data_IF_404291154591
#
_entry.id   IF_404291154591
#
_cell.length_a   1.000
_cell.length_b   1.000
_cell.length_c   1.000
_cell.angle_alpha   90.00
_cell.angle_beta   90.00
_cell.angle_gamma   90.00
#
_symmetry.space_group_name_H-M   'P 1'
#
loop_
_entity.id
_entity.type
_entity.pdbx_description
1 polymer ?
#
# COMPACT_ATOMS: atom_id res chain seq x y z
N UNK A 1 37.85 -3.39 -28.47
CA UNK A 1 37.16 -2.18 -29.54
C UNK A 1 36.47 -1.92 -28.25
N UNK A 2 37.02 -0.76 -27.57
CA UNK A 2 36.55 0.06 -26.50
C UNK A 2 35.25 0.42 -26.61
N UNK A 3 34.41 0.15 -25.10
CA UNK A 3 33.07 0.58 -24.79
C UNK A 3 33.39 2.05 -24.00
N UNK A 4 32.93 2.73 -24.54
CA UNK A 4 33.10 3.93 -23.85
C UNK A 4 31.89 4.48 -23.19
N UNK A 5 32.08 4.01 -21.77
CA UNK A 5 30.73 4.91 -20.84
C UNK A 5 30.24 6.23 -21.39
N UNK A 6 29.14 5.91 -21.60
CA UNK A 6 28.47 7.57 -21.12
C UNK A 6 28.57 7.98 -19.81
N UNK A 7 28.91 8.89 -19.53
CA UNK A 7 28.99 10.11 -18.44
C UNK A 7 27.53 10.63 -18.69
N UNK A 8 26.00 10.19 -18.16
CA UNK A 8 25.13 11.33 -18.36
C UNK A 8 25.40 12.81 -17.82
N UNK A 9 26.07 13.34 -18.27
CA UNK A 9 25.79 14.63 -17.75
C UNK A 9 24.38 15.67 -17.32
N UNK A 10 23.85 15.69 -15.81
CA UNK A 10 23.19 16.11 -15.41
C UNK A 10 22.42 17.82 -15.68
N UNK A 11 21.14 17.75 -16.40
CA UNK A 11 21.44 19.02 -17.30
C UNK A 11 20.88 20.10 -15.85
N UNK A 12 21.31 21.55 -16.25
CA UNK A 12 21.77 22.72 -15.19
C UNK A 12 20.47 22.29 -14.41
N UNK A 13 18.82 22.66 -15.39
CA UNK A 13 17.53 23.38 -14.71
C UNK A 13 17.80 22.27 -13.10
N UNK A 14 18.09 20.91 -13.29
CA UNK A 14 18.03 19.63 -12.17
C UNK A 14 18.83 19.89 -11.46
N UNK A 15 19.90 21.04 -11.48
CA UNK A 15 21.08 20.96 -10.21
C UNK A 15 19.71 22.53 -9.45
N UNK A 16 19.37 23.08 -10.26
CA UNK A 16 18.90 24.35 -9.79
C UNK A 16 17.72 23.97 -8.56
N UNK A 17 16.55 22.96 -8.93
CA UNK A 17 15.62 22.58 -8.51
C UNK A 17 16.34 21.78 -6.78
N UNK A 18 17.49 20.83 -7.10
CA UNK A 18 18.10 20.03 -6.31
C UNK A 18 18.39 21.27 -4.64
N UNK A 19 19.24 22.42 -5.33
CA UNK A 19 19.43 23.13 -4.55
C UNK A 19 18.43 24.30 -3.83
N UNK A 20 17.52 24.18 -4.33
CA UNK A 20 16.21 24.94 -3.65
C UNK A 20 15.45 23.74 -2.40
N UNK A 21 15.36 23.00 -3.04
CA UNK A 21 15.04 21.50 -2.19
C UNK A 21 15.54 21.40 -0.48
N UNK A 22 16.88 21.23 -0.58
CA UNK A 22 18.18 21.69 0.36
C UNK A 22 18.32 22.20 0.89
N UNK A 23 18.38 23.75 0.67
CA UNK A 23 17.88 24.61 1.37
C UNK A 23 16.73 24.83 1.89
N UNK A 24 15.56 24.54 1.78
CA UNK A 24 14.27 24.50 2.17
C UNK A 24 14.24 23.35 3.64
N UNK A 25 14.67 22.54 2.86
CA UNK A 25 15.40 21.11 4.24
C UNK A 25 15.86 21.51 4.96
N UNK A 26 17.17 22.32 4.98
CA UNK A 26 18.22 23.10 6.30
C UNK A 26 17.58 23.95 6.36
N UNK A 27 16.46 24.65 6.13
CA UNK A 27 15.67 25.91 6.76
C UNK A 27 14.89 24.89 7.82
N UNK A 28 14.11 24.12 7.45
CA UNK A 28 13.38 22.94 8.16
C UNK A 28 14.19 22.41 9.75
N UNK A 29 15.43 21.94 9.42
CA UNK A 29 16.32 21.23 9.78
C UNK A 29 17.02 22.60 11.27
N UNK A 30 17.40 23.75 10.62
CA UNK A 30 17.72 24.79 11.57
C UNK A 30 16.57 25.28 12.54
N UNK A 31 14.84 24.66 12.21
CA UNK A 31 14.09 25.34 13.17
C UNK A 31 13.56 24.44 13.78
N UNK A 32 14.24 23.11 13.42
CA UNK A 32 13.73 22.38 14.61
C UNK A 32 15.11 21.73 15.56
N UNK A 33 16.01 21.87 15.26
CA UNK A 33 17.47 21.62 15.66
C UNK A 33 18.54 22.92 16.34
N UNK A 34 18.04 24.03 15.75
CA UNK A 34 18.71 25.12 16.11
C UNK A 34 20.41 25.05 14.59
N UNK A 35 21.36 25.66 14.71
CA UNK A 35 22.38 25.88 14.37
C UNK A 35 22.16 25.92 12.96
N UNK A 36 23.46 26.09 11.51
CA UNK A 36 23.54 26.28 10.29
C UNK A 36 23.52 24.88 9.85
N UNK A 37 22.36 23.87 9.66
CA UNK A 37 22.92 22.68 9.09
C UNK A 37 22.94 22.70 7.91
N UNK A 38 24.23 21.96 7.23
CA UNK A 38 24.18 21.73 5.81
C UNK A 38 24.00 20.37 5.40
N UNK A 39 23.08 20.38 4.22
CA UNK A 39 23.01 18.85 3.12
C UNK A 39 23.39 18.58 2.31
N UNK A 40 24.14 17.22 2.55
CA UNK A 40 24.63 16.55 1.29
C UNK A 40 24.24 15.53 0.53
N UNK A 41 23.49 15.53 -0.67
CA UNK A 41 22.95 14.17 -1.14
C UNK A 41 23.43 13.31 -0.75
N UNK A 42 23.51 11.80 -0.57
CA UNK A 42 24.36 11.02 -0.72
C UNK A 42 24.07 9.89 -1.08
N UNK A 43 22.79 9.64 -1.54
CA UNK A 43 21.68 8.54 -2.34
C UNK A 43 20.32 9.07 -3.07
N UNK A 44 19.85 8.99 -4.39
CA UNK A 44 18.93 9.23 -4.57
C UNK A 44 18.31 8.24 -4.87
N UNK A 45 17.29 7.98 -4.01
CA UNK A 45 15.73 6.61 -3.56
C UNK A 45 14.84 6.40 -4.49
N UNK A 46 14.48 7.26 -5.56
CA UNK A 46 13.61 7.82 -6.37
C UNK A 46 13.77 8.68 -7.06
N UNK A 47 13.61 8.93 -8.33
CA UNK A 47 13.63 9.67 -9.37
C UNK A 47 12.80 9.31 -10.22
N UNK A 48 11.43 9.49 -10.28
CA UNK A 48 10.37 9.17 -10.99
C UNK A 48 9.25 10.17 -11.13
N UNK A 49 8.77 10.38 -11.76
CA UNK A 49 7.55 11.30 -12.70
C UNK A 49 6.74 11.97 -11.52
N UNK A 50 6.53 11.67 -10.47
CA UNK A 50 5.87 12.36 -9.34
C UNK A 50 6.36 12.97 -8.07
N UNK A 51 7.56 12.25 -7.24
CA UNK A 51 8.17 12.07 -6.52
C UNK A 51 9.82 12.08 -6.28
N UNK A 52 10.48 12.86 -6.28
CA UNK A 52 11.49 12.82 -5.47
C UNK A 52 12.17 12.03 -4.28
N UNK A 53 12.98 11.47 -3.73
CA UNK A 53 13.36 11.12 -2.66
C UNK A 53 14.81 10.76 -2.67
N UNK A 54 15.76 11.66 -1.65
CA UNK A 54 16.74 11.73 -1.33
C UNK A 54 16.94 11.55 0.38
N UNK A 55 18.62 10.60 0.15
CA UNK A 55 19.13 10.61 1.11
C UNK A 55 19.91 11.54 1.51
N UNK A 56 20.08 12.98 2.25
CA UNK A 56 21.00 13.28 2.79
C UNK A 56 21.83 13.04 4.05
N UNK A 57 23.37 13.26 3.90
CA UNK A 57 23.58 13.43 4.99
C UNK A 57 23.81 15.05 5.61
N UNK A 58 23.72 15.02 6.96
CA UNK A 58 23.58 16.56 7.78
C UNK A 58 25.01 16.73 8.46
N UNK A 59 25.74 17.51 7.73
CA UNK A 59 26.70 18.84 8.47
C UNK A 59 26.57 19.74 9.19
N UNK A 60 27.47 20.39 10.08
CA UNK A 60 27.21 21.70 10.84
C UNK A 60 26.17 21.40 11.55
N UNK A 61 25.56 20.26 12.23
CA UNK A 61 24.83 20.19 13.02
C UNK A 61 25.03 19.86 14.30
N UNK A 62 24.17 20.54 14.76
CA UNK A 62 23.79 20.07 16.43
C UNK A 62 23.92 19.06 17.16
N UNK A 63 23.95 18.69 18.43
CA UNK A 63 24.53 17.33 18.97
C UNK A 63 22.95 16.66 18.53
N UNK A 64 22.00 17.35 18.65
CA UNK A 64 20.41 16.80 18.89
C UNK A 64 19.96 16.05 17.38
N UNK A 65 20.77 16.71 16.50
CA UNK A 65 20.89 16.81 15.33
C UNK A 65 20.62 15.44 14.49
N UNK A 66 20.08 15.07 14.06
CA UNK A 66 20.31 13.40 12.96
C UNK A 66 21.57 13.13 11.83
N UNK A 67 22.40 12.31 12.09
CA UNK A 67 23.29 12.35 10.97
C UNK A 67 22.62 12.18 9.67
N UNK A 68 21.32 11.95 9.06
CA UNK A 68 21.22 11.76 8.07
C UNK A 68 19.65 11.83 8.01
N UNK A 69 19.34 12.54 6.73
CA UNK A 69 17.54 12.23 6.48
C UNK A 69 16.83 12.47 5.48
N UNK A 70 15.89 11.82 5.23
CA UNK A 70 15.17 11.63 4.07
C UNK A 70 14.30 12.97 3.44
N UNK A 71 14.96 13.49 2.14
CA UNK A 71 14.20 14.60 1.71
C UNK A 71 13.28 14.44 0.93
N UNK A 72 11.57 13.98 0.95
CA UNK A 72 10.37 13.54 -0.53
C UNK A 72 10.05 15.08 -0.89
N UNK A 73 10.35 15.12 -2.22
CA UNK A 73 9.57 16.32 -2.94
C UNK A 73 8.49 15.85 -3.58
N UNK A 74 7.73 16.93 -3.79
CA UNK A 74 7.06 16.44 -5.08
C UNK A 74 7.68 16.71 -6.63
N UNK A 75 7.61 16.35 -7.50
CA UNK A 75 8.29 16.63 -8.90
C UNK A 75 7.29 16.62 -9.72
N UNK A 76 6.69 17.07 -10.32
CA UNK A 76 5.51 17.37 -11.21
C UNK A 76 5.98 18.65 -12.18
N UNK A 77 5.68 18.02 -13.56
CA UNK A 77 5.79 18.93 -14.63
C UNK A 77 4.38 19.34 -15.30
N UNK A 78 4.60 19.92 -16.15
CA UNK A 78 3.23 20.55 -17.02
C UNK A 78 1.27 20.29 -15.88
N UNK A 79 0.81 19.56 -16.41
CA UNK A 79 -0.42 19.40 -15.86
C UNK A 79 -0.46 18.84 -14.77
N UNK A 80 0.70 18.07 -14.32
CA UNK A 80 0.75 17.58 -12.85
C UNK A 80 1.53 18.43 -11.90
N UNK A 81 2.19 19.94 -12.12
CA UNK A 81 3.04 20.78 -11.99
C UNK A 81 2.38 20.78 -10.18
N UNK A 82 3.43 21.24 -9.45
CA UNK A 82 2.75 21.42 -7.61
C UNK A 82 2.43 22.48 -8.09
N UNK A 83 0.91 22.56 -7.49
CA UNK A 83 0.32 24.02 -7.37
C UNK A 83 0.42 23.78 -5.68
N UNK A 84 0.54 24.71 -4.36
CA UNK A 84 0.52 24.57 -2.97
C UNK A 84 -0.82 25.24 -2.80
N UNK A 85 -1.82 25.63 -3.85
CA UNK A 85 -3.13 26.35 -3.60
C UNK A 85 -3.93 25.11 -4.30
N UNK A 86 -3.48 24.36 -5.13
CA UNK A 86 -4.53 23.31 -5.94
C UNK A 86 -4.23 22.04 -5.06
N UNK A 87 -5.43 21.71 -4.14
CA UNK A 87 -5.78 20.64 -3.44
C UNK A 87 -6.69 19.95 -3.89
N UNK A 88 -6.95 19.66 -5.04
CA UNK A 88 -7.98 18.95 -6.53
C UNK A 88 -7.98 17.60 -5.68
N UNK A 89 -8.93 16.51 -5.44
CA UNK A 89 -8.90 15.39 -5.29
C UNK A 89 -7.66 14.55 -6.38
N UNK A 90 -7.41 13.56 -6.09
CA UNK A 90 -6.01 12.78 -7.00
C UNK A 90 -5.19 13.81 -7.69
N UNK A 91 -4.98 15.00 -7.84
CA UNK A 91 -4.05 16.14 -7.78
C UNK A 91 -3.02 15.98 -7.01
N UNK A 92 -1.64 16.00 -7.47
CA UNK A 92 -0.35 16.55 -7.13
C UNK A 92 0.11 17.24 -5.86
N UNK A 93 -1.09 18.35 -5.31
CA UNK A 93 -1.01 19.27 -4.28
C UNK A 93 -1.69 18.18 -3.33
N UNK A 94 -2.97 17.44 -3.19
CA UNK A 94 -4.04 16.73 -2.62
C UNK A 94 -2.75 15.38 -2.08
N UNK A 95 -1.86 14.37 -2.72
CA UNK A 95 -1.29 13.60 -2.63
C UNK A 95 -0.17 13.79 -1.48
N UNK A 96 0.80 15.87 -2.18
CA UNK A 96 1.61 15.94 -1.00
C UNK A 96 1.23 16.57 0.20
N UNK A 97 -0.04 17.01 0.28
CA UNK A 97 -0.35 16.99 2.02
C UNK A 97 -1.17 15.73 2.98
N UNK A 98 -1.72 14.75 2.23
CA UNK A 98 -1.86 14.02 2.60
C UNK A 98 -0.53 13.08 3.02
N UNK A 99 0.71 12.86 1.99
CA UNK A 99 1.44 12.39 2.76
C UNK A 99 2.34 13.10 4.53
N UNK A 100 1.93 14.38 3.70
CA UNK A 100 2.69 15.09 4.92
C UNK A 100 1.85 15.19 6.51
N UNK A 101 0.23 15.21 6.07
CA UNK A 101 -0.89 15.01 7.32
C UNK A 101 -0.74 13.85 7.50
N UNK A 102 -0.73 12.57 7.22
CA UNK A 102 -0.39 11.58 7.38
C UNK A 102 0.76 11.11 8.51
N UNK A 103 2.25 11.47 7.58
CA UNK A 103 3.45 11.43 8.91
C UNK A 103 3.34 12.62 10.08
N UNK A 104 2.24 13.70 10.09
CA UNK A 104 2.41 14.94 10.97
C UNK A 104 1.28 13.86 11.70
N UNK A 105 0.40 13.61 11.59
CA UNK A 105 -0.71 12.40 12.21
C UNK A 105 0.11 11.40 13.21
N UNK A 106 0.53 10.72 12.67
CA UNK A 106 1.07 9.44 13.12
C UNK A 106 2.35 9.75 14.25
N UNK A 107 3.10 10.99 13.74
CA UNK A 107 4.54 11.78 15.18
C UNK A 107 3.41 12.33 16.10
N UNK A 108 2.46 12.40 15.90
CA UNK A 108 1.55 13.79 16.62
C UNK A 108 0.91 12.44 17.58
N UNK A 109 1.12 11.55 17.23
CA UNK A 109 -0.01 10.53 18.10
C UNK A 109 0.96 9.65 19.03
N UNK A 110 2.43 9.95 18.64
CA UNK A 110 3.58 9.59 19.90
C UNK A 110 3.55 8.51 20.06
N UNK A 111 3.32 6.92 19.13
CA UNK A 111 3.40 6.27 19.46
C UNK A 111 4.21 5.11 19.89
N UNK A 112 4.94 4.48 21.08
CA UNK A 112 5.96 3.83 21.15
C UNK A 112 5.65 1.79 21.07
N UNK A 113 6.56 1.61 20.37
CA UNK A 113 7.25 1.72 19.35
C UNK A 113 6.87 2.48 18.12
N UNK A 114 6.84 3.52 17.61
CA UNK A 114 6.63 4.31 16.18
C UNK A 114 6.66 3.12 15.02
N UNK A 115 5.03 3.66 14.55
CA UNK A 115 4.46 3.15 13.30
C UNK A 115 4.69 3.75 11.91
N UNK A 116 5.02 4.82 11.71
CA UNK A 116 5.83 5.69 10.61
C UNK A 116 7.27 6.05 10.66
N UNK A 117 7.97 6.55 9.84
CA UNK A 117 9.37 6.95 9.59
C UNK A 117 9.59 8.15 10.46
N UNK A 118 8.84 8.90 10.98
CA UNK A 118 8.59 10.38 11.93
C UNK A 118 9.13 11.72 10.81
N UNK A 119 8.49 12.34 11.28
CA UNK A 119 8.46 13.81 10.44
C UNK A 119 9.14 14.72 11.20
N UNK A 120 10.00 15.47 10.95
CA UNK A 120 11.27 16.59 11.22
C UNK A 120 9.98 17.43 10.75
N UNK A 121 9.69 18.00 9.83
CA UNK A 121 8.73 19.16 9.05
C UNK A 121 8.74 18.93 7.92
N UNK A 122 7.96 20.22 7.28
CA UNK A 122 7.89 19.93 5.62
C UNK A 122 7.94 21.53 5.12
N UNK A 123 7.84 22.29 4.30
CA UNK A 123 7.63 23.18 3.53
C UNK A 123 6.60 23.18 2.15
N UNK A 124 5.27 23.81 2.32
CA UNK A 124 4.44 23.97 2.04
C UNK A 124 5.06 24.65 0.09
N UNK A 125 5.48 25.66 0.50
CA UNK A 125 5.70 26.46 -0.96
C UNK A 125 6.69 25.46 -1.85
N UNK A 126 7.73 24.78 -1.17
CA UNK A 126 8.56 24.15 -1.70
C UNK A 126 8.11 22.57 -2.64
N UNK A 127 6.89 22.55 -1.76
CA UNK A 127 6.32 21.34 -1.58
C UNK A 127 6.73 20.13 -1.29
N UNK A 128 7.97 19.88 -0.40
CA UNK A 128 8.56 18.85 0.34
C UNK A 128 8.41 18.60 1.53
N UNK A 129 8.85 17.38 2.12
CA UNK A 129 9.16 16.88 3.84
C UNK A 129 10.21 16.64 3.77
N UNK A 130 10.72 16.60 5.13
CA UNK A 130 11.40 15.85 5.80
C UNK A 130 11.30 15.08 6.88
N UNK A 131 12.18 13.58 6.43
CA UNK A 131 11.86 12.84 7.18
C UNK A 131 12.86 12.29 8.28
N UNK A 132 12.48 11.70 9.36
CA UNK A 132 13.69 10.58 10.05
C UNK A 132 13.97 9.84 9.05
N UNK A 133 15.64 9.61 8.90
CA UNK A 133 16.48 8.49 8.29
C UNK A 133 16.32 7.13 8.53
N UNK A 134 15.58 5.76 8.40
CA UNK A 134 15.58 4.61 8.68
C UNK A 134 16.94 3.65 8.57
N UNK A 135 17.86 4.27 7.98
CA UNK A 135 18.85 3.98 7.34
C UNK A 135 19.21 2.73 6.16
N UNK A 136 20.02 2.12 5.62
CA UNK A 136 20.04 1.51 4.48
C UNK A 136 19.91 -0.12 4.83
N UNK A 137 20.18 0.00 6.04
CA UNK A 137 20.04 -1.88 5.98
C UNK A 137 19.03 -2.36 6.27
N UNK A 138 17.68 -1.70 6.41
CA UNK A 138 16.48 -2.07 6.99
C UNK A 138 15.86 -2.87 5.56
N UNK A 139 15.39 -4.10 5.47
CA UNK A 139 14.69 -4.29 3.98
C UNK A 139 13.48 -4.01 4.53
N UNK A 140 12.52 -4.07 3.07
CA UNK A 140 11.80 -4.03 3.30
C UNK A 140 10.30 -5.54 3.06
N UNK A 141 9.07 -5.51 3.06
CA UNK A 141 8.43 -6.91 3.25
C UNK A 141 8.95 -7.66 1.74
N UNK A 142 8.95 -6.49 0.52
CA UNK A 142 9.52 -7.23 -0.92
C UNK A 142 10.45 -7.81 -1.04
N UNK A 143 11.40 -7.60 -0.05
CA UNK A 143 12.83 -7.92 -0.06
C UNK A 143 12.97 -9.14 0.29
N UNK A 144 11.94 -9.65 1.93
CA UNK A 144 11.92 -10.98 1.99
C UNK A 144 11.17 -11.95 1.22
N UNK A 145 10.15 -11.39 0.91
CA UNK A 145 8.71 -12.11 -0.15
C UNK A 145 9.72 -12.47 -1.42
N UNK A 146 10.89 -11.85 -2.00
CA UNK A 146 11.70 -12.42 -2.81
C UNK A 146 12.81 -13.01 -2.80
N UNK A 147 13.21 -13.28 -1.20
CA UNK A 147 14.53 -14.16 -0.87
C UNK A 147 13.79 -15.93 -0.52
N UNK A 148 14.60 -16.60 -0.78
CA UNK A 148 14.47 -17.71 0.05
C UNK A 148 14.29 -18.27 1.41
N UNK A 149 14.69 -17.37 2.51
CA UNK A 149 14.61 -17.57 3.84
C UNK A 149 12.82 -16.88 4.47
N UNK A 150 12.55 -18.45 4.33
CA UNK A 150 11.29 -18.50 5.24
C UNK A 150 11.25 -18.28 6.49
N UNK A 151 12.35 -18.71 7.14
CA UNK A 151 11.92 -17.82 8.71
C UNK A 151 11.54 -16.54 8.52
N UNK A 152 12.84 -15.51 7.86
CA UNK A 152 12.54 -14.64 8.03
C UNK A 152 11.14 -14.05 7.63
N UNK A 153 10.86 -14.57 6.05
CA UNK A 153 9.76 -13.86 5.76
C UNK A 153 8.47 -14.20 6.63
N UNK A 154 8.32 -15.05 7.33
CA UNK A 154 7.12 -15.75 8.47
C UNK A 154 7.30 -14.65 9.51
N UNK A 155 8.55 -13.88 10.30
CA UNK A 155 8.46 -12.74 10.74
C UNK A 155 8.11 -11.67 10.49
N UNK A 156 8.75 -11.27 8.90
CA UNK A 156 8.11 -9.96 8.61
C UNK A 156 6.52 -10.18 7.48
N UNK A 157 6.42 -11.19 7.84
CA UNK A 157 4.69 -11.26 7.22
C UNK A 157 4.19 -10.86 8.63
N UNK A 158 4.43 -11.54 9.74
CA UNK A 158 3.85 -11.14 11.30
C UNK A 158 4.04 -9.52 11.41
N UNK A 159 4.75 -9.14 11.37
CA UNK A 159 5.31 -8.09 11.83
C UNK A 159 4.99 -6.84 10.94
N UNK A 160 4.69 -7.42 9.54
CA UNK A 160 3.81 -6.47 8.85
C UNK A 160 2.39 -6.32 9.35
N UNK A 161 1.84 -7.10 9.55
CA UNK A 161 0.35 -7.69 10.56
C UNK A 161 -0.29 -7.20 11.03
N UNK A 162 0.93 -7.20 12.13
CA UNK A 162 0.57 -6.73 13.37
C UNK A 162 0.98 -4.61 13.14
N UNK A 163 1.88 -4.45 12.63
CA UNK A 163 1.70 -3.26 12.56
C UNK A 163 0.46 -2.63 11.68
N UNK A 164 0.11 -3.14 10.89
CA UNK A 164 -0.72 -2.92 10.22
C UNK A 164 -2.37 -2.66 10.87
N UNK A 165 -2.31 -3.85 11.86
CA UNK A 165 -3.91 -3.77 12.83
C UNK A 165 -3.46 -2.53 14.36
N UNK A 166 -2.15 -2.51 14.26
CA UNK A 166 -1.83 -1.53 15.80
C UNK A 166 -1.96 -0.10 14.93
N UNK A 167 -2.07 0.34 13.69
CA UNK A 167 -2.07 1.28 13.12
C UNK A 167 -3.55 1.47 13.52
N UNK A 168 -4.11 0.74 12.81
CA UNK A 168 -5.52 0.93 12.52
C UNK A 168 -6.58 0.90 13.67
N UNK A 169 -5.89 0.17 14.92
CA UNK A 169 -6.41 0.51 16.45
C UNK A 169 -6.07 1.64 17.17
N UNK A 170 -4.83 2.07 16.87
CA UNK A 170 -4.61 3.48 17.50
C UNK A 170 -4.97 4.72 16.53
N UNK A 171 -5.63 4.08 15.35
CA UNK A 171 -6.42 6.00 14.89
C UNK A 171 -8.06 5.79 14.93
N UNK A 172 -8.88 4.50 15.17
CA UNK A 172 -10.08 4.39 15.16
C UNK A 172 -10.64 5.87 16.78
N UNK A 173 -11.31 6.74 15.27
CA UNK A 173 -12.08 8.04 16.37
C UNK A 173 -11.33 9.10 16.52
N UNK A 174 -10.39 9.31 15.63
CA UNK A 174 -9.19 10.49 15.43
C UNK A 174 -9.26 11.13 14.27
N UNK A 175 -10.22 10.73 13.59
CA UNK A 175 -10.34 11.31 12.04
C UNK A 175 -10.32 12.88 12.63
N UNK A 176 -11.11 13.63 13.06
CA UNK A 176 -10.57 14.81 13.65
C UNK A 176 -9.72 15.42 13.72
N UNK A 177 -8.59 14.74 14.53
CA UNK A 177 -7.21 15.53 14.65
C UNK A 177 -6.32 15.36 13.33
N UNK A 178 -7.28 13.78 12.36
CA UNK A 178 -6.01 14.11 11.27
C UNK A 178 -6.91 15.44 10.19
N UNK A 179 -7.82 15.92 10.44
CA UNK A 179 -8.69 16.73 9.75
C UNK A 179 -7.54 18.01 9.84
N UNK A 180 -7.60 18.52 11.65
CA UNK A 180 -6.62 19.29 11.99
C UNK A 180 -5.43 19.92 11.67
N UNK A 181 -4.67 18.59 11.46
CA UNK A 181 -3.63 18.79 11.33
C UNK A 181 -3.36 19.13 9.29
N UNK A 182 -4.22 18.33 8.45
CA UNK A 182 -4.24 18.71 7.29
C UNK A 182 -4.61 19.94 7.01
N UNK A 183 -5.61 20.92 7.49
CA UNK A 183 -5.99 22.60 7.59
C UNK A 183 -4.72 23.08 8.12
N UNK A 184 -3.91 22.87 8.99
CA UNK A 184 -3.12 23.15 10.16
C UNK A 184 -1.45 23.59 8.77
N UNK A 185 -1.46 23.13 8.24
CA UNK A 185 -0.62 22.40 6.69
C UNK A 185 -0.82 22.74 5.37
N UNK A 186 -1.93 23.78 5.59
CA UNK A 186 -2.73 24.50 4.12
C UNK A 186 -3.43 23.84 3.68
N UNK A 187 -3.77 21.92 3.60
CA UNK A 187 -4.50 21.78 2.85
C UNK A 187 -6.51 21.71 3.24
N UNK A 188 -7.05 21.62 2.60
CA UNK A 188 -8.66 21.76 2.46
C UNK A 188 -8.89 20.97 3.31
N UNK A 189 -10.55 20.60 3.59
CA UNK A 189 -11.11 19.94 4.77
C UNK A 189 -11.41 18.38 3.53
N UNK A 190 -10.91 17.30 4.13
CA UNK A 190 -10.73 16.06 3.84
C UNK A 190 -12.48 15.68 3.24
N UNK A 191 -12.33 15.35 1.80
CA UNK A 191 -13.35 14.12 1.59
C UNK A 191 -15.23 13.91 2.07
N UNK A 192 -15.66 14.46 0.72
CA UNK A 192 -17.34 14.38 0.88
C UNK A 192 -17.60 13.06 0.73
N UNK A 193 -16.40 12.45 -0.16
CA UNK A 193 -16.61 10.70 0.19
C UNK A 193 -15.79 9.96 0.29
N UNK A 194 -15.89 8.86 0.65
CA UNK A 194 -14.77 8.11 1.36
C UNK A 194 -14.33 7.21 -0.54
N UNK A 195 -13.12 7.48 -0.82
CA UNK A 195 -12.28 6.68 -1.87
C UNK A 195 -12.32 5.45 -2.09
N UNK A 196 -12.70 4.58 -1.01
CA UNK A 196 -13.39 3.16 -1.32
C UNK A 196 -15.00 3.16 -2.28
N UNK A 197 -15.39 3.05 -1.59
CA UNK A 197 -17.02 3.84 -2.02
C UNK A 197 -17.45 4.37 -3.54
N UNK A 198 -16.55 5.56 -3.58
CA UNK A 198 -16.09 6.27 -5.23
C UNK A 198 -15.40 4.88 -6.13
N UNK A 199 -14.82 4.17 -5.61
CA UNK A 199 -13.69 3.86 -6.73
C UNK A 199 -14.62 2.54 -7.03
N UNK A 200 -14.92 1.51 -6.03
CA UNK A 200 -16.31 0.33 -6.31
C UNK A 200 -17.14 0.98 -7.27
N UNK A 201 -17.66 2.04 -7.01
CA UNK A 201 -18.79 2.78 -8.09
C UNK A 201 -18.26 2.68 -9.60
N UNK A 202 -17.05 3.69 -9.41
CA UNK A 202 -16.46 3.32 -10.81
C UNK A 202 -16.03 2.03 -11.34
N UNK A 203 -15.46 1.09 -10.27
CA UNK A 203 -15.36 -0.09 -11.09
C UNK A 203 -15.87 -1.13 -11.23
N UNK A 204 -17.14 -1.05 -10.97
CA UNK A 204 -18.66 -1.81 -11.17
C UNK A 204 -18.64 -1.94 -12.70
N UNK A 205 -19.19 -0.66 -13.70
CA UNK A 205 -18.98 -0.82 -14.98
C UNK A 205 -18.08 -1.33 -15.68
N UNK A 206 -17.11 -1.58 -15.70
CA UNK A 206 -16.07 -2.19 -15.94
C UNK A 206 -15.76 -3.16 -15.89
N UNK A 207 -16.55 -3.74 -14.48
CA UNK A 207 -16.35 -5.70 -14.32
C UNK A 207 -17.50 -6.28 -14.96
N UNK A 208 -18.46 -5.50 -15.11
CA UNK A 208 -19.93 -6.03 -16.10
C UNK A 208 -19.44 -6.32 -17.47
N UNK A 209 -18.85 -5.28 -17.62
CA UNK A 209 -18.14 -5.23 -19.23
C UNK A 209 -17.27 -6.72 -19.74
N UNK A 210 -16.19 -7.12 -18.38
CA UNK A 210 -15.34 -7.98 -18.35
C UNK A 210 -16.26 -8.95 -18.78
N UNK A 211 -17.18 -9.30 -17.77
CA UNK A 211 -18.16 -10.44 -17.76
C UNK A 211 -19.09 -10.18 -19.09
N UNK A 212 -19.52 -9.90 -19.69
CA UNK A 212 -20.00 -9.58 -21.13
C UNK A 212 -19.29 -9.92 -21.68
N UNK A 213 -18.26 -9.62 -21.86
CA UNK A 213 -16.54 -9.77 -23.10
C UNK A 213 -16.76 -11.51 -23.04
N UNK A 214 -16.40 -12.21 -21.82
CA UNK A 214 -16.27 -13.25 -22.04
C UNK A 214 -17.53 -14.28 -21.98
N UNK A 215 -18.77 -13.34 -22.06
CA UNK A 215 -20.27 -14.20 -22.25
C UNK A 215 -20.26 -14.73 -20.47
N UNK A 216 -19.94 -14.17 -19.88
CA UNK A 216 -19.89 -15.07 -18.54
C UNK A 216 -21.21 -14.25 -17.74
N UNK A 217 -22.49 -15.25 -17.22
CA UNK A 217 -23.89 -14.14 -17.31
C UNK A 217 -23.55 -13.82 -15.96
N UNK A 218 -23.99 -12.23 -15.54
CA UNK A 218 -24.71 -12.41 -13.82
C UNK A 218 -25.34 -12.86 -13.37
N UNK A 219 -25.67 -13.15 -12.26
CA UNK A 219 -26.90 -13.52 -11.06
C UNK A 219 -27.61 -12.94 -11.30
N UNK A 220 -28.61 -13.05 -10.80
CA UNK A 220 -29.83 -12.29 -10.54
C UNK A 220 -29.50 -11.77 -9.32
N UNK A 221 -28.50 -11.71 -8.30
CA UNK A 221 -28.45 -11.23 -6.91
C UNK A 221 -27.03 -10.22 -7.00
N UNK A 222 -26.67 -10.11 -8.30
CA UNK A 222 -25.59 -9.28 -8.38
C UNK A 222 -25.14 -8.00 -7.42
N UNK A 223 -26.35 -7.27 -7.99
CA UNK A 223 -27.07 -5.91 -8.01
C UNK A 223 -26.79 -5.77 -6.43
N UNK A 224 -27.62 -6.62 -5.68
CA UNK A 224 -28.18 -6.64 -4.48
C UNK A 224 -27.16 -6.84 -3.72
N UNK A 225 -26.09 -7.75 -4.05
CA UNK A 225 -24.43 -7.94 -3.36
C UNK A 225 -23.71 -6.53 -3.35
N UNK A 226 -23.87 -6.27 -4.70
CA UNK A 226 -23.04 -4.95 -5.08
C UNK A 226 -23.09 -3.78 -4.16
N UNK A 227 -24.67 -3.78 -3.87
CA UNK A 227 -25.01 -2.66 -3.26
C UNK A 227 -24.81 -2.85 -1.55
N UNK A 228 -24.97 -4.03 -1.11
CA UNK A 228 -24.03 -4.20 0.18
C UNK A 228 -22.87 -4.43 0.82
N UNK A 229 -22.01 -4.68 -0.53
CA UNK A 229 -20.67 -4.34 -0.43
C UNK A 229 -20.53 -2.71 -0.08
N UNK A 230 -20.91 -1.94 -1.19
CA UNK A 230 -21.07 -0.45 -1.23
C UNK A 230 -21.66 -0.28 0.16
N UNK A 231 -22.66 -0.17 0.92
CA UNK A 231 -22.92 0.02 2.33
C UNK A 231 -22.16 -0.50 3.43
N UNK A 232 -21.43 -1.25 3.55
CA UNK A 232 -20.35 -2.02 4.35
C UNK A 232 -18.57 -0.86 3.70
N UNK A 233 -18.85 -0.48 2.62
CA UNK A 233 -17.06 0.28 2.40
C UNK A 233 -17.55 1.94 2.50
N UNK A 234 -18.79 2.12 2.82
CA UNK A 234 -19.54 3.88 2.46
C UNK A 234 -19.69 3.45 4.48
N UNK A 235 -19.78 2.98 5.11
CA UNK A 235 -20.46 2.48 6.30
C UNK A 235 -19.68 2.06 7.50
N UNK A 236 -17.83 1.98 7.16
CA UNK A 236 -17.04 1.33 7.88
C UNK A 236 -17.56 0.94 9.61
N UNK A 237 -18.09 2.19 10.42
CA UNK A 237 -18.68 1.65 11.61
C UNK A 237 -17.24 1.93 12.63
N UNK A 238 -17.32 0.76 13.52
CA UNK A 238 -16.64 0.11 14.41
C UNK A 238 -15.10 0.01 13.69
N UNK A 239 -14.91 0.06 11.79
CA UNK A 239 -13.92 -0.18 11.40
C UNK A 239 -13.26 0.64 10.77
N UNK A 240 -13.72 2.17 10.88
CA UNK A 240 -13.40 3.11 10.71
C UNK A 240 -11.59 3.88 11.22
N UNK A 241 -11.23 4.10 10.54
CA UNK A 241 -9.14 4.07 10.80
C UNK A 241 -9.04 4.58 9.57
N UNK A 242 -7.36 5.49 10.36
CA UNK A 242 -6.81 5.59 9.44
C UNK A 242 -6.10 4.51 8.91
N UNK A 243 -6.02 4.70 7.30
CA UNK A 243 -4.76 3.93 6.47
C UNK A 243 -4.27 4.47 6.02
N UNK A 244 -2.85 3.94 5.36
CA UNK A 244 -1.72 4.52 4.87
C UNK A 244 -2.28 4.87 3.08
N UNK A 245 -3.47 4.09 2.48
CA UNK A 245 -4.22 4.14 1.05
C UNK A 245 -3.23 3.07 0.56
N UNK A 246 -2.16 3.11 0.28
CA UNK A 246 -1.05 1.91 -0.23
C UNK A 246 -0.39 1.34 0.62
N UNK A 247 -0.83 -0.07 0.76
CA UNK A 247 0.18 -1.03 1.88
C UNK A 247 1.40 -2.08 1.18
N UNK A 248 1.55 -1.79 0.08
CA UNK A 248 2.40 -2.19 -0.89
C UNK A 248 3.64 -2.79 -0.17
N UNK A 249 4.11 -4.06 -0.16
CA UNK A 249 5.23 -4.97 0.82
C UNK A 249 6.44 -3.46 0.42
N UNK A 250 7.07 -2.97 -0.55
CA UNK A 250 7.97 -1.90 -0.79
C UNK A 250 7.66 -0.82 0.06
N UNK A 251 6.52 -0.15 0.49
CA UNK A 251 5.90 0.91 1.58
C UNK A 251 6.23 1.21 2.92
N UNK A 252 6.95 -0.37 3.54
CA UNK A 252 7.46 0.04 4.84
C UNK A 252 8.59 -0.49 5.21
N UNK A 253 9.60 -0.41 6.20
CA UNK A 253 10.42 -1.19 6.67
C UNK A 253 10.61 -1.86 7.71
N UNK A 254 11.53 -3.30 8.36
CA UNK A 254 11.48 -3.77 9.22
C UNK A 254 12.63 -3.15 10.17
N UNK A 255 12.13 -3.16 11.30
CA UNK A 255 13.36 -2.64 12.02
C UNK A 255 13.58 -3.59 13.36
N UNK A 256 14.22 -3.25 14.33
CA UNK A 256 14.43 -4.30 15.27
C UNK A 256 13.65 -4.31 16.21
N UNK A 257 11.92 -3.74 16.37
CA UNK A 257 10.96 -3.35 17.05
C UNK A 257 10.48 -4.75 16.58
N UNK A 258 9.33 -5.26 16.86
CA UNK A 258 8.71 -6.60 16.66
C UNK A 258 7.27 -5.50 15.13
N UNK A 259 7.33 -4.92 15.33
CA UNK A 259 6.69 -3.69 14.25
C UNK A 259 7.40 -2.65 13.32
N UNK A 260 6.84 -2.89 12.19
CA UNK A 260 7.30 -2.15 10.78
C UNK A 260 6.50 -0.92 10.83
N UNK A 261 7.74 -0.03 10.37
CA UNK A 261 7.68 1.46 9.81
C UNK A 261 6.83 1.60 8.68
N UNK A 262 5.65 2.19 8.43
CA UNK A 262 4.87 2.88 7.01
C UNK A 262 6.06 4.25 6.66
N UNK A 263 5.40 4.16 5.58
CA UNK A 263 5.80 5.27 4.79
C UNK A 263 4.86 5.88 3.02
N UNK A 264 5.38 6.45 3.22
CA UNK A 264 4.56 6.57 1.58
C UNK A 264 3.02 6.57 1.71
N UNK A 265 2.27 7.82 1.91
CA UNK A 265 0.77 8.23 2.92
C UNK A 265 0.38 9.03 1.82
N UNK A 266 0.57 8.98 0.43
CA UNK A 266 -0.01 10.02 -0.60
C UNK A 266 -1.39 9.63 -1.22
N UNK A 267 -1.96 8.66 -0.45
CA UNK A 267 -3.55 8.69 -0.62
C UNK A 267 -3.96 7.81 0.98
N UNK A 268 -3.14 8.22 1.27
CA UNK A 268 -3.53 7.93 3.61
C UNK A 268 -4.85 8.78 3.68
N UNK A 269 -5.79 8.34 4.22
CA UNK A 269 -6.53 8.73 4.76
C UNK A 269 -7.73 8.58 5.77
N UNK A 270 -8.74 8.43 6.40
CA UNK A 270 -9.53 7.56 6.83
C UNK A 270 -10.74 7.00 6.27
N UNK A 271 -10.70 5.50 6.28
CA UNK A 271 -10.51 4.52 5.48
C UNK A 271 -11.41 3.67 6.11
N UNK A 272 -12.35 2.54 5.83
CA UNK A 272 -12.64 0.93 6.06
C UNK A 272 -11.56 0.52 6.16
N UNK A 273 -11.16 0.04 7.43
CA UNK A 273 -9.37 -0.01 7.61
C UNK A 273 -9.38 -1.57 7.03
N UNK A 274 -10.41 -2.58 6.83
CA UNK A 274 -10.43 -3.72 6.08
C UNK A 274 -10.13 -3.63 4.43
N UNK A 275 -10.57 -2.48 3.85
CA UNK A 275 -9.61 -2.82 3.21
C UNK A 275 -8.52 -3.06 2.60
N UNK A 276 -7.73 -2.01 3.57
CA UNK A 276 -6.02 -2.18 3.11
C UNK A 276 -5.56 -3.73 4.07
N UNK A 277 -6.25 -4.09 5.18
CA UNK A 277 -6.04 -5.34 5.47
C UNK A 277 -6.67 -6.47 4.57
N UNK A 278 -7.03 -6.33 3.58
CA UNK A 278 -7.14 -7.06 2.47
C UNK A 278 -6.15 -7.74 1.83
N UNK A 279 -5.23 -6.55 1.33
CA UNK A 279 -3.87 -7.18 1.26
C UNK A 279 -3.05 -8.13 1.81
N UNK A 280 -3.35 -8.73 3.32
CA UNK A 280 -3.24 -9.91 3.45
C UNK A 280 -4.07 -10.95 3.18
N UNK A 281 -4.97 -10.96 2.13
CA UNK A 281 -5.72 -12.26 1.81
C UNK A 281 -5.65 -12.31 0.22
N UNK A 282 -5.76 -11.01 -0.39
CA UNK A 282 -5.40 -10.58 -1.54
C UNK A 282 -4.22 -10.51 -1.63
N UNK A 283 -2.88 -11.19 -2.56
CA UNK A 283 -1.72 -11.30 -2.07
C UNK A 283 -1.43 -9.82 -2.61
N UNK A 284 -1.28 -8.88 -1.94
CA UNK A 284 -1.10 -7.48 -2.65
C UNK A 284 -1.57 -6.70 -3.29
N UNK A 285 -2.48 -6.68 -3.86
CA UNK A 285 -3.74 -6.51 -4.97
C UNK A 285 -3.00 -5.54 -6.03
N UNK A 286 -2.28 -4.65 -5.54
CA UNK A 286 -2.25 -3.19 -6.67
C UNK A 286 -0.34 -3.28 -6.46
N UNK A 287 0.39 -4.39 -5.93
CA UNK A 287 1.53 -4.14 -6.14
C UNK A 287 2.22 -5.26 -6.82
N UNK A 288 3.67 -5.06 -7.58
CA UNK A 288 4.62 -5.53 -8.40
C UNK A 288 5.18 -6.75 -8.46
N UNK A 289 5.35 -7.07 -7.05
CA UNK A 289 5.88 -8.01 -6.19
C UNK A 289 4.77 -9.37 -5.72
N UNK A 290 3.54 -9.81 -7.01
CA UNK A 290 2.84 -10.75 -6.59
C UNK A 290 2.60 -11.74 -6.94
N UNK A 291 3.08 -12.86 -5.38
CA UNK A 291 3.02 -14.41 -5.95
C UNK A 291 2.12 -14.83 -4.73
N UNK A 292 1.76 -15.90 -4.83
CA UNK A 292 0.91 -16.81 -3.68
C UNK A 292 1.54 -16.91 -2.37
N UNK A 293 0.67 -16.58 -1.64
CA UNK A 293 0.94 -17.21 -0.38
C UNK A 293 0.22 -18.55 0.21
N UNK A 294 0.78 -19.42 1.09
CA UNK A 294 0.28 -20.74 1.87
C UNK A 294 -0.99 -20.25 2.67
N UNK A 295 -1.85 -20.70 2.54
CA UNK A 295 -3.09 -21.13 3.58
C UNK A 295 -2.55 -20.49 4.66
N UNK A 296 -1.88 -21.01 5.71
CA UNK A 296 -1.24 -20.63 6.91
C UNK A 296 -0.35 -19.73 7.15
N UNK A 297 0.43 -19.04 6.00
CA UNK A 297 0.96 -18.04 6.12
C UNK A 297 0.14 -16.59 6.45
N UNK A 298 -1.28 -16.74 5.56
CA UNK A 298 -2.30 -16.05 5.14
C UNK A 298 -3.38 -15.65 6.85
N UNK A 299 -3.04 -17.42 7.33
CA UNK A 299 -3.78 -17.07 8.65
C UNK A 299 -2.89 -16.90 9.68
N UNK A 300 -2.21 -16.99 10.00
CA UNK A 300 -1.18 -16.26 10.93
C UNK A 300 -0.87 -14.99 10.57
N UNK A 301 -0.97 -14.17 9.66
CA UNK A 301 -1.28 -12.65 9.23
C UNK A 301 -2.18 -12.31 9.74
N UNK A 302 -3.84 -12.50 9.53
CA UNK A 302 -4.99 -12.65 9.70
C UNK A 302 -5.31 -12.73 11.56
N UNK A 303 -4.44 -13.58 12.03
CA UNK A 303 -4.42 -13.76 13.30
C UNK A 303 -3.68 -12.60 14.44
N UNK A 304 -2.46 -12.30 13.80
CA UNK A 304 -1.93 -11.32 14.21
C UNK A 304 -2.25 -9.94 13.81
N UNK A 305 -3.07 -9.59 12.73
CA UNK A 305 -3.59 -8.61 12.41
C UNK A 305 -5.13 -8.11 13.54
N UNK A 306 -6.11 -9.13 13.28
CA UNK A 306 -6.92 -9.39 14.20
C UNK A 306 -6.50 -8.90 16.00
N UNK A 307 -5.53 -9.54 16.43
CA UNK A 307 -5.00 -9.55 18.15
C UNK A 307 -4.91 -8.22 18.02
N UNK A 308 -3.92 -7.33 16.96
CA UNK A 308 -3.82 -5.87 17.52
C UNK A 308 -5.02 -4.80 17.04
N UNK A 309 -5.74 -5.06 15.85
CA UNK A 309 -6.66 -4.63 16.17
C UNK A 309 -7.55 -4.67 17.22
N UNK A 310 -8.14 -5.36 17.55
CA UNK A 310 -8.82 -6.08 18.78
C UNK A 310 -8.77 -5.40 19.65
N UNK A 311 -7.13 -4.78 19.76
CA UNK A 311 -7.02 -3.94 21.51
C UNK A 311 -8.13 -2.30 21.71
N UNK A 312 -8.78 -1.95 20.13
CA UNK A 312 -9.51 -0.38 20.30
C UNK A 312 -10.65 -0.99 19.31
N UNK A 313 -10.63 -2.20 18.78
CA UNK A 313 -12.00 -2.05 17.97
C UNK A 313 -12.47 -3.64 18.44
N UNK A 314 -13.35 -3.87 19.69
CA UNK A 314 -14.08 -5.28 19.93
C UNK A 314 -14.48 -5.95 18.91
N UNK A 315 -15.19 -5.75 18.27
CA UNK A 315 -15.46 -6.00 16.69
C UNK A 315 -15.02 -6.82 15.71
N UNK A 316 -13.92 -6.67 16.04
CA UNK A 316 -13.13 -7.66 15.35
C UNK A 316 -12.62 -8.79 15.77
N UNK A 317 -12.99 -9.23 17.19
CA UNK A 317 -12.71 -10.58 18.21
C UNK A 317 -14.06 -11.37 17.39
N UNK A 318 -15.31 -10.85 17.24
CA UNK A 318 -16.86 -11.23 16.68
C UNK A 318 -16.55 -12.26 15.60
N UNK A 319 -16.27 -13.11 15.21
CA UNK A 319 -16.34 -13.30 13.64
C UNK A 319 -17.44 -13.16 12.93
N UNK A 320 -18.79 -12.79 13.40
CA UNK A 320 -19.87 -12.53 12.52
C UNK A 320 -20.30 -11.15 12.22
N UNK A 321 -18.98 -10.10 12.70
CA UNK A 321 -19.18 -8.61 12.97
C UNK A 321 -17.36 -8.56 12.00
N UNK A 322 -16.95 -9.52 11.90
CA UNK A 322 -15.78 -9.20 11.25
C UNK A 322 -15.33 -9.78 9.64
N UNK A 323 -16.05 -11.23 9.57
CA UNK A 323 -15.63 -11.66 8.46
C UNK A 323 -16.63 -11.32 7.36
N UNK A 324 -17.76 -10.69 7.34
CA UNK A 324 -18.81 -10.25 6.23
C UNK A 324 -17.92 -8.81 5.81
N UNK A 325 -17.55 -7.99 6.94
CA UNK A 325 -16.30 -6.69 6.08
C UNK A 325 -15.18 -7.14 5.87
N UNK A 326 -14.57 -8.08 6.31
CA UNK A 326 -13.01 -8.23 5.68
C UNK A 326 -13.62 -8.95 4.07
N UNK A 327 -14.45 -9.83 3.80
CA UNK A 327 -15.09 -10.60 3.03
C UNK A 327 -15.31 -9.61 1.56
N UNK A 328 -16.32 -8.01 1.99
CA UNK A 328 -16.80 -7.19 1.06
C UNK A 328 -15.45 -6.22 1.06
N UNK A 329 -14.91 -6.44 1.74
CA UNK A 329 -13.04 -5.63 1.38
C UNK A 329 -12.49 -6.61 0.12
N UNK A 330 -12.35 -8.17 0.52
CA UNK A 330 -11.70 -8.80 -0.97
C UNK A 330 -12.43 -8.44 -2.49
N UNK A 331 -13.89 -8.70 -1.99
CA UNK A 331 -14.64 -8.25 -3.09
C UNK A 331 -14.60 -6.98 -3.96
N UNK A 332 -14.82 -5.70 -3.01
CA UNK A 332 -14.30 -4.72 -3.33
C UNK A 332 -12.84 -4.75 -4.72
N UNK A 333 -11.79 -5.34 -4.16
CA UNK A 333 -10.69 -5.39 -4.52
C UNK A 333 -10.37 -6.11 -5.69
N UNK A 334 -10.88 -7.66 -6.01
CA UNK A 334 -11.56 -8.50 -6.83
C UNK A 334 -12.08 -7.53 -7.76
N UNK A 335 -13.40 -7.08 -7.76
CA UNK A 335 -14.13 -5.92 -8.79
C UNK A 335 -12.75 -4.83 -9.34
N UNK A 336 -12.62 -4.19 -8.35
CA UNK A 336 -11.98 -3.37 -9.07
C UNK A 336 -10.80 -3.30 -9.68
N UNK A 337 -10.00 -4.59 -9.09
CA UNK A 337 -8.33 -4.83 -9.98
C UNK A 337 -9.33 -5.89 -11.40
N UNK A 338 -10.17 -6.32 -11.36
CA UNK A 338 -10.63 -6.73 -12.52
C UNK A 338 -10.80 -5.96 -13.70
N UNK A 339 -12.19 -4.76 -13.16
CA UNK A 339 -12.26 -3.96 -14.08
C UNK A 339 -10.92 -3.23 -14.62
N UNK A 340 -9.82 -2.71 -14.24
CA UNK A 340 -8.53 -2.56 -14.49
C UNK A 340 -7.75 -3.53 -14.89
N UNK A 341 -7.78 -4.54 -15.13
CA UNK A 341 -7.05 -5.42 -15.74
C UNK A 341 -7.99 -5.92 -17.11
N UNK A 342 -9.06 -5.79 -17.74
CA UNK A 342 -10.17 -5.77 -18.65
C UNK A 342 -8.98 -6.32 -19.52
N UNK A 343 -8.40 -4.97 -20.13
CA UNK A 343 -7.56 -5.32 -21.69
C UNK A 343 -6.99 -6.39 -21.79
N UNK A 344 -6.77 -7.33 -20.40
CA UNK A 344 -6.05 -8.23 -20.91
C UNK A 344 -6.60 -9.84 -21.16
N UNK A 345 -7.89 -9.26 -20.88
CA UNK A 345 -9.02 -10.56 -21.41
C UNK A 345 -8.80 -11.05 -23.55
N UNK A 346 -8.23 -10.37 -24.18
CA UNK A 346 -8.48 -10.33 -25.78
C UNK A 346 -7.01 -9.84 -25.85
N UNK A 347 -5.93 -9.17 -25.43
CA UNK A 347 -4.81 -8.72 -25.45
C UNK A 347 -4.06 -9.69 -25.43
N UNK A 348 -2.77 -9.34 -24.97
CA UNK A 348 -1.40 -9.78 -24.63
C UNK A 348 -1.50 -9.78 -23.44
N UNK A 349 -0.85 -10.89 -22.77
CA UNK A 349 -0.83 -11.45 -21.20
C UNK A 349 0.58 -10.08 -20.52
N UNK A 350 0.02 -9.12 -20.44
CA UNK A 350 1.11 -8.23 -19.96
C UNK A 350 1.98 -8.29 -18.12
N UNK A 351 2.81 -8.61 -18.28
CA UNK A 351 3.92 -8.65 -16.95
C UNK A 351 4.05 -7.50 -16.30
N UNK A 352 3.38 -7.61 -15.42
CA UNK A 352 4.50 -6.28 -14.30
C UNK A 352 4.79 -7.11 -13.26
N UNK A 353 5.61 -6.07 -13.19
CA UNK A 353 7.27 -7.13 -11.71
C UNK A 353 7.02 -8.64 -12.02
N UNK A 354 6.92 -9.18 -10.88
CA UNK A 354 6.86 -11.16 -11.62
C UNK A 354 6.22 -11.63 -11.46
N UNK A 355 4.63 -11.40 -12.27
CA UNK A 355 3.68 -11.94 -12.85
C UNK A 355 2.71 -11.32 -13.66
N UNK A 356 1.53 -11.87 -14.28
CA UNK A 356 1.23 -11.47 -15.37
C UNK A 356 0.00 -11.09 -14.51
N UNK A 357 -1.12 -9.97 -15.95
CA UNK A 357 -2.03 -9.83 -15.67
C UNK A 357 -3.23 -10.66 -15.30
N UNK A 358 -2.77 -11.94 -16.37
CA UNK A 358 -4.07 -13.17 -15.88
C UNK A 358 -3.56 -13.80 -15.06
N UNK A 359 -2.69 -13.88 -14.51
CA UNK A 359 -2.41 -14.89 -13.24
C UNK A 359 -2.70 -14.18 -12.38
N UNK A 360 -2.87 -12.82 -11.68
CA UNK A 360 -3.07 -12.37 -10.92
C UNK A 360 -4.82 -11.92 -10.88
N UNK A 361 -5.51 -11.82 -11.80
CA UNK A 361 -6.78 -11.86 -12.12
C UNK A 361 -7.42 -13.56 -11.51
N UNK A 362 -6.90 -14.61 -12.08
CA UNK A 362 -6.90 -15.74 -11.94
C UNK A 362 -7.22 -15.82 -10.22
N UNK A 363 -5.80 -15.52 -9.69
CA UNK A 363 -5.49 -15.51 -8.06
C UNK A 363 -7.24 -15.09 -7.09
N UNK A 364 -6.95 -13.67 -7.51
CA UNK A 364 -8.12 -13.13 -7.12
C UNK A 364 -9.29 -13.92 -6.98
N UNK A 365 -9.78 -14.22 -8.22
CA UNK A 365 -11.16 -14.89 -8.66
C UNK A 365 -11.00 -16.10 -7.61
N UNK A 366 -10.07 -16.86 -7.27
CA UNK A 366 -10.19 -18.42 -6.93
C UNK A 366 -10.41 -18.05 -5.73
N UNK A 367 -9.23 -17.16 -4.89
CA UNK A 367 -9.19 -16.60 -3.32
C UNK A 367 -10.63 -16.10 -3.21
N UNK A 368 -11.01 -15.19 -3.58
CA UNK A 368 -12.30 -14.73 -3.20
C UNK A 368 -13.24 -15.82 -3.47
N UNK A 369 -13.19 -16.08 -4.60
CA UNK A 369 -14.68 -17.52 -4.48
C UNK A 369 -14.23 -18.73 -3.39
N UNK A 370 -13.10 -19.35 -2.59
CA UNK A 370 -12.70 -19.71 -1.68
C UNK A 370 -13.23 -19.23 -0.46
N UNK A 371 -12.71 -17.96 -0.01
CA UNK A 371 -13.68 -17.14 0.86
C UNK A 371 -15.10 -17.19 1.14
N UNK A 372 -15.66 -16.90 -0.16
CA UNK A 372 -17.17 -16.72 0.16
C UNK A 372 -17.88 -18.09 0.49
N UNK A 373 -17.43 -19.49 0.19
CA UNK A 373 -17.51 -20.55 0.43
C UNK A 373 -17.27 -20.79 1.71
N UNK A 374 -16.22 -20.52 2.37
CA UNK A 374 -16.12 -20.86 3.74
C UNK A 374 -16.88 -20.00 4.78
N UNK A 375 -16.69 -18.87 4.30
CA UNK A 375 -17.68 -18.18 5.47
C UNK A 375 -19.22 -17.94 5.03
N UNK A 376 -19.53 -17.88 4.40
CA UNK A 376 -21.17 -18.17 3.99
C UNK A 376 -22.11 -16.75 3.09
N UNK A 377 -21.07 -15.75 3.07
CA UNK A 377 -21.24 -14.55 2.33
C UNK A 377 -21.14 -14.07 0.78
N UNK A 378 -21.89 -13.75 0.54
CA UNK A 378 -21.84 -13.15 -0.67
C UNK A 378 -21.75 -14.31 -1.79
N UNK A 379 -22.88 -14.94 -2.11
CA UNK A 379 -22.69 -16.18 -2.69
C UNK A 379 -23.04 -16.44 -3.74
N UNK A 380 -23.49 -15.10 -4.77
CA UNK A 380 -23.53 -15.20 -5.74
C UNK A 380 -22.73 -14.48 -6.70
N UNK A 381 -21.71 -13.63 -5.81
CA UNK A 381 -20.43 -13.37 -6.09
C UNK A 381 -19.76 -14.18 -6.33
N UNK A 382 -19.04 -14.91 -5.12
CA UNK A 382 -18.42 -16.03 -5.03
C UNK A 382 -18.58 -17.27 -6.54
N UNK A 383 -19.99 -17.77 -6.49
CA UNK A 383 -20.44 -18.30 -8.19
C UNK A 383 -19.85 -18.08 -8.93
N UNK A 384 -20.20 -16.67 -8.93
CA UNK A 384 -19.59 -15.86 -10.25
C UNK A 384 -18.61 -16.00 -10.47
N UNK A 385 -17.60 -15.91 -9.85
CA UNK A 385 -15.95 -15.37 -9.71
C UNK A 385 -15.73 -16.81 -9.87
N UNK A 386 -15.92 -17.94 -9.17
CA UNK A 386 -15.41 -19.40 -9.93
C UNK A 386 -15.63 -19.80 -11.41
N UNK A 387 -16.87 -19.26 -11.87
CA UNK A 387 -17.32 -19.54 -13.32
C UNK A 387 -16.45 -19.14 -14.08
N UNK A 388 -16.43 -17.75 -14.13
CA UNK A 388 -15.65 -16.29 -14.41
C UNK A 388 -14.12 -17.04 -14.82
N UNK A 389 -13.31 -17.34 -13.33
CA UNK A 389 -12.21 -18.07 -13.54
C UNK A 389 -12.02 -19.24 -13.97
N UNK A 390 -13.27 -20.38 -14.31
CA UNK A 390 -12.85 -21.47 -15.19
C UNK A 390 -12.62 -20.96 -16.68
N UNK A 391 -14.11 -20.32 -17.06
CA UNK A 391 -14.14 -19.39 -17.96
C UNK A 391 -12.47 -18.63 -18.53
N UNK A 392 -12.16 -18.22 -18.07
CA UNK A 392 -11.15 -16.89 -18.33
C UNK A 392 -9.81 -18.12 -18.57
N UNK A 393 -9.74 -19.23 -17.47
CA UNK A 393 -9.05 -20.01 -17.73
C UNK A 393 -8.27 -21.04 -19.04
N UNK A 394 -9.72 -21.63 -19.51
CA UNK A 394 -10.16 -21.88 -20.45
C UNK A 394 -9.50 -21.28 -21.81
N UNK A 395 -10.08 -19.94 -22.04
CA UNK A 395 -9.82 -18.85 -22.79
C UNK A 395 -8.06 -18.95 -23.11
N UNK A 396 -7.52 -19.04 -21.86
CA UNK A 396 -6.35 -18.45 -22.14
C UNK A 396 -5.43 -19.40 -22.27
N UNK A 397 -6.01 -20.67 -21.97
CA UNK A 397 -5.07 -21.87 -21.90
C UNK A 397 -4.09 -21.56 -20.71
N UNK A 398 -4.56 -21.16 -19.69
CA UNK A 398 -3.74 -21.19 -18.63
C UNK A 398 -4.13 -21.75 -17.37
N UNK A 399 -3.32 -23.45 -17.73
CA UNK A 399 -4.09 -24.14 -16.24
C UNK A 399 -3.12 -23.82 -15.04
N UNK A 400 -1.97 -23.40 -15.03
CA UNK A 400 -0.86 -23.05 -14.21
C UNK A 400 -1.36 -22.47 -13.23
N UNK A 401 -1.42 -23.26 -11.79
CA UNK A 401 -1.14 -21.48 -10.94
C UNK A 401 -0.37 -20.87 -10.74
N UNK A 402 -0.94 -19.70 -10.10
CA UNK A 402 0.60 -18.59 -9.75
C UNK A 402 0.79 -19.46 -8.92
N UNK A 403 2.50 -19.57 -8.67
CA UNK A 403 3.67 -19.58 -8.12
C UNK A 403 3.34 -18.91 -6.99
N UNK A 404 4.24 -20.05 -5.56
CA UNK A 404 4.44 -19.35 -4.27
C UNK A 404 5.11 -18.80 -4.31
N UNK A 405 5.82 -17.66 -3.35
CA UNK A 405 6.81 -17.02 -3.27
C UNK A 405 8.08 -17.93 -2.78
N UNK A 406 9.28 -17.52 -3.34
CA UNK A 406 10.09 -18.58 -3.72
C UNK A 406 10.88 -19.20 -1.99
N UNK A 407 10.71 -18.59 -1.04
CA UNK A 407 10.73 -19.11 0.46
C UNK A 407 9.52 -20.21 0.78
N UNK A 408 8.44 -20.25 -0.06
CA UNK A 408 7.47 -21.58 0.41
C UNK A 408 7.71 -22.36 -0.57
N UNK A 409 8.15 -22.40 -1.79
CA UNK A 409 8.77 -23.33 -2.69
C UNK A 409 9.58 -24.65 -2.05
N UNK A 410 8.94 -25.83 -2.33
CA UNK A 410 9.65 -26.72 -1.93
C UNK A 410 10.93 -27.04 -3.17
N UNK A 411 12.16 -27.04 -1.74
CA UNK A 411 13.56 -27.32 -2.89
C UNK A 411 13.40 -28.90 -2.85
N UNK A 412 13.81 -29.40 -4.23
CA UNK A 412 14.07 -30.58 -4.60
C UNK A 412 15.34 -31.44 -3.69
N UNK A 413 15.36 -30.89 -2.48
CA UNK A 413 16.37 -31.41 -1.76
C UNK A 413 15.30 -31.75 -0.51
N UNK A 414 14.46 -31.48 -0.13
CA UNK A 414 13.58 -31.94 1.26
C UNK A 414 12.70 -33.51 0.61
N UNK A 415 12.69 -33.64 -0.42
CA UNK A 415 11.66 -34.74 -0.80
C UNK A 415 12.43 -35.85 -0.43
N UNK A 416 13.79 -35.85 -0.24
CA UNK A 416 14.84 -36.93 -0.49
C UNK A 416 15.15 -37.48 0.92
N UNK A 417 14.50 -36.37 2.01
CA UNK A 417 14.91 -36.98 3.53
C UNK A 417 13.37 -37.25 4.30
N UNK A 418 12.16 -37.50 3.43
CA UNK A 418 10.90 -37.93 3.77
C UNK A 418 10.65 -39.57 3.06
N UNK A 419 11.39 -39.86 2.11
CA UNK A 419 11.67 -41.07 1.54
C UNK A 419 12.41 -42.45 2.10
N UNK A 420 13.22 -41.65 3.66
CA UNK A 420 14.24 -42.61 4.04
C UNK A 420 14.09 -42.63 5.58
N UNK A 421 12.73 -42.87 5.95
CA UNK A 421 12.23 -43.40 7.09
C UNK A 421 11.38 -44.30 7.12
#
# INVERSE_FOLDING_TARGET
>A
MSETSKQTSVEPEQIVTDDNALRAAETILAARYGGTPRLTVTETLREKSRNRVLRCAVEEATTDSPVSVIIKSVDGEGENAYDPDNDAPNGTGWRFYNEWAGNAFLDRLNLDPPVSTGLIGGDRVAGLIVLQDLGSEGKSLADWMLAEDRPALLVALRSYAASLGRLHAETIGKEELFSQIRREIGGTETIQELPGAKMLRESVPGFRDLCAQVEEPLPPQFDAEIERIRAIVDEPGPFFAFTPGDTCPDNHRLTETPYARFFDFEFAGFAHALLTAAYIYLPFPTCWCVNRLPEEAVTMMENEYRKELSLQCPSAKDDALFYPQALAARAFWTITTLSWGKGAVEGEDDTWGISTIRQRNLLRLDTFADATEKIGEFPALGDLSRRLAANLRTRWNLAEEMPLYPAFRITANETKSEGAK
#
